data_IF_214531949747
#
_entry.id   IF_214531949747
#
_cell.length_a   1.000
_cell.length_b   1.000
_cell.length_c   1.000
_cell.angle_alpha   90.00
_cell.angle_beta   90.00
_cell.angle_gamma   90.00
#
_symmetry.space_group_name_H-M   'P 1'
#
loop_
_entity.id
_entity.type
_entity.pdbx_description
1 polymer ?
#
# COMPACT_ATOMS: atom_id res chain seq x y z
N UNK A 1 -4.13 -18.26 -3.86
CA UNK A 1 -2.91 -18.05 -4.16
C UNK A 1 -2.39 -16.28 -3.20
N UNK A 2 -2.64 -16.12 -2.04
CA UNK A 2 -2.68 -15.39 -1.31
C UNK A 2 -1.25 -14.56 -1.70
N UNK A 3 -1.47 -13.32 -2.68
CA UNK A 3 -0.11 -12.30 -2.27
C UNK A 3 -0.08 -11.84 -1.40
N UNK A 4 1.31 -11.54 -0.68
CA UNK A 4 1.21 -11.33 1.06
C UNK A 4 1.89 -9.96 0.61
N UNK A 5 2.95 -10.09 -0.49
CA UNK A 5 3.08 -8.02 -1.37
C UNK A 5 3.21 -7.82 -2.19
N UNK A 6 2.66 -7.04 -2.95
CA UNK A 6 2.30 -6.55 -4.10
C UNK A 6 3.28 -5.07 -4.20
N UNK A 7 3.18 -4.74 -5.86
CA UNK A 7 4.18 -3.44 -6.25
C UNK A 7 3.69 -2.64 -5.94
N UNK A 8 3.72 -1.60 -5.90
CA UNK A 8 3.40 0.17 -6.17
C UNK A 8 2.54 -0.04 -7.17
N UNK A 9 3.30 -0.36 -8.27
CA UNK A 9 2.04 -0.13 -9.74
C UNK A 9 0.75 -1.12 -9.23
N UNK A 10 0.56 -2.07 -8.80
CA UNK A 10 -0.09 -3.09 -8.57
C UNK A 10 -1.45 -2.32 -7.86
N UNK A 11 -0.95 -1.58 -6.46
CA UNK A 11 -1.81 -0.85 -5.48
C UNK A 11 -2.11 0.21 -6.40
N UNK A 12 -1.26 1.40 -7.11
CA UNK A 12 -1.64 1.95 -7.95
C UNK A 12 -3.30 1.77 -8.83
N UNK A 13 -3.07 0.51 -9.63
CA UNK A 13 -3.88 0.19 -10.50
C UNK A 13 -5.46 -0.23 -9.38
N UNK A 14 -4.91 -0.96 -8.74
CA UNK A 14 -6.20 -1.12 -7.63
C UNK A 14 -6.77 -0.42 -7.01
N UNK A 15 -6.27 0.40 -6.66
CA UNK A 15 -6.95 1.58 -5.87
C UNK A 15 -7.43 3.10 -6.75
N UNK A 16 -6.95 2.91 -7.82
CA UNK A 16 -6.80 4.35 -8.73
C UNK A 16 -5.75 5.38 -8.36
N UNK A 17 -5.11 5.39 -7.47
CA UNK A 17 -4.18 6.50 -6.79
C UNK A 17 -2.82 6.51 -7.34
N UNK A 18 -3.01 8.18 -7.77
CA UNK A 18 -1.48 8.59 -8.39
C UNK A 18 -0.26 8.23 -7.52
N UNK A 19 0.94 7.58 -7.67
CA UNK A 19 2.07 7.32 -7.34
C UNK A 19 3.02 7.94 -6.24
N UNK A 20 2.17 10.00 -6.49
CA UNK A 20 2.59 10.76 -5.46
C UNK A 20 2.38 10.66 -4.32
N UNK A 21 0.55 10.17 -4.35
CA UNK A 21 -0.23 9.90 -3.53
C UNK A 21 0.04 8.41 -1.98
N UNK A 22 0.67 7.76 -2.95
CA UNK A 22 1.17 6.26 -2.36
C UNK A 22 2.42 6.81 -2.03
N UNK A 23 3.11 7.52 -2.26
CA UNK A 23 4.67 7.42 -1.77
C UNK A 23 4.49 8.48 -0.49
N UNK A 24 3.35 9.37 -0.65
CA UNK A 24 3.19 10.24 0.65
C UNK A 24 2.49 9.45 2.02
N UNK A 25 1.78 8.34 1.40
CA UNK A 25 0.98 7.16 2.20
C UNK A 25 2.60 6.87 2.79
N UNK A 26 3.25 6.11 2.49
CA UNK A 26 4.45 5.32 2.29
C UNK A 26 4.82 6.26 3.57
N UNK A 27 5.78 7.46 2.92
CA UNK A 27 6.36 8.32 3.87
C UNK A 27 5.83 8.59 5.13
N UNK A 28 4.03 8.60 5.36
CA UNK A 28 3.63 9.26 6.14
C UNK A 28 3.67 7.95 7.19
N UNK A 29 4.09 6.36 6.90
CA UNK A 29 3.29 5.18 7.66
C UNK A 29 2.15 4.41 7.70
N UNK A 30 1.32 5.78 6.68
CA UNK A 30 -0.23 4.63 6.09
C UNK A 30 0.00 3.04 5.96
N UNK A 31 1.11 2.98 5.03
CA UNK A 31 1.33 1.97 4.37
C UNK A 31 2.71 1.47 4.70
N UNK A 32 2.64 0.13 5.15
CA UNK A 32 4.16 -0.43 5.51
C UNK A 32 4.61 -0.78 3.98
N UNK A 33 5.79 -0.41 3.73
CA UNK A 33 6.59 -1.41 2.35
C UNK A 33 8.03 -2.06 2.96
N UNK A 34 8.50 -3.15 2.27
CA UNK A 34 9.50 -3.97 2.15
C UNK A 34 10.38 -3.66 1.36
N UNK A 35 11.74 -3.15 1.40
CA UNK A 35 12.61 -3.39 0.13
C UNK A 35 13.29 -4.39 -0.49
N UNK A 36 12.57 -5.02 -1.44
CA UNK A 36 13.26 -6.34 -2.12
C UNK A 36 14.57 -5.90 -3.53
N UNK A 37 15.55 -6.32 -3.14
CA UNK A 37 16.47 -6.01 -4.09
C UNK A 37 16.78 -4.06 -4.45
N UNK A 38 16.05 -3.26 -5.76
CA UNK A 38 16.25 -2.07 -6.56
C UNK A 38 14.67 -2.00 -6.07
N UNK A 39 13.88 -2.86 -6.18
CA UNK A 39 12.15 -2.61 -5.91
C UNK A 39 11.72 -2.61 -4.53
N UNK A 40 10.46 -1.97 -4.18
CA UNK A 40 9.54 -1.51 -2.80
C UNK A 40 8.72 -2.67 -2.90
N UNK A 41 8.25 -3.52 -2.20
CA UNK A 41 6.59 -3.85 -2.23
C UNK A 41 5.83 -3.77 -1.11
N UNK A 42 4.52 -3.21 -0.97
CA UNK A 42 3.88 -2.92 0.01
C UNK A 42 3.07 -4.26 0.53
N UNK A 43 2.92 -4.17 1.97
CA UNK A 43 2.51 -5.48 2.72
C UNK A 43 0.88 -5.56 2.07
N UNK A 44 0.34 -6.41 1.76
CA UNK A 44 -1.37 -6.45 1.62
C UNK A 44 -1.73 -6.46 3.07
N UNK A 45 -1.35 -6.88 4.14
CA UNK A 45 -1.91 -6.91 5.52
C UNK A 45 -1.99 -5.00 6.03
N UNK A 46 -0.79 -4.57 5.59
CA UNK A 46 -1.26 -3.41 5.72
C UNK A 46 -2.08 -2.56 5.19
N UNK A 47 -2.33 -2.74 4.15
CA UNK A 47 -3.80 -2.57 2.70
C UNK A 47 -4.73 -2.75 3.73
N UNK A 48 -4.72 -3.80 4.17
CA UNK A 48 -6.54 -4.36 5.40
C UNK A 48 -6.66 -3.41 6.30
N UNK A 49 -5.03 -2.72 6.75
CA UNK A 49 -5.82 -2.11 7.81
C UNK A 49 -5.65 -0.89 7.90
N UNK A 50 -5.37 -0.38 6.68
CA UNK A 50 -5.60 0.94 6.01
C UNK A 50 -7.21 1.37 5.56
N UNK A 51 -7.46 0.01 5.04
CA UNK A 51 -9.11 0.55 4.83
C UNK A 51 -10.24 -0.04 5.73
N UNK A 52 -9.28 -0.60 7.10
CA UNK A 52 -10.20 -0.54 7.91
C UNK A 52 -10.68 0.75 8.57
N UNK A 53 -9.11 1.48 8.99
CA UNK A 53 -9.22 2.84 9.83
C UNK A 53 -10.40 3.26 8.59
N UNK A 54 -9.93 3.65 7.04
CA UNK A 54 -11.04 4.54 6.28
C UNK A 54 -12.33 3.64 6.25
N UNK A 55 -12.69 2.82 6.88
CA UNK A 55 -14.45 2.22 6.84
C UNK A 55 -14.60 2.42 8.31
N UNK A 56 -14.19 2.94 9.02
CA UNK A 56 -14.54 2.81 10.51
C UNK A 56 -14.50 4.24 10.74
N UNK A 57 -14.15 5.37 9.69
CA UNK A 57 -14.03 6.66 9.84
C UNK A 57 -15.83 7.20 9.12
N UNK A 58 -16.45 6.69 8.65
CA UNK A 58 -17.75 6.67 7.99
C UNK A 58 -18.97 6.28 8.72
#
# INVERSE_FOLDING_TARGET
MNKQLISVQEFCTTFTLGRTRVYQMINNGDIETVKIGRSRRIKTASIEHWLNQLTQQN
#
